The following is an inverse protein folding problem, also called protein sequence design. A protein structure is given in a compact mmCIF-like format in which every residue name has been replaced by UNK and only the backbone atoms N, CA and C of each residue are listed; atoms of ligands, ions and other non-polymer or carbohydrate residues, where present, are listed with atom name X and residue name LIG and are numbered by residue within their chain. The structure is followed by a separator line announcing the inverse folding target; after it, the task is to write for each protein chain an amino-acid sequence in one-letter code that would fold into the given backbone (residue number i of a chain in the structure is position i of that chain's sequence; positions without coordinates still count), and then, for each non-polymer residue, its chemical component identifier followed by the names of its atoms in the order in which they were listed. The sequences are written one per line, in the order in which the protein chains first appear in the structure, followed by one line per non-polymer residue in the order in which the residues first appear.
data_IF_417732078000
#
_entry.id   IF_417732078000
#
_cell.length_a   1.000
_cell.length_b   1.000
_cell.length_c   1.000
_cell.angle_alpha   90.00
_cell.angle_beta   90.00
_cell.angle_gamma   90.00
#
_symmetry.space_group_name_H-M   'P 1'
#
loop_
_entity.id
_entity.type
_entity.pdbx_description
1 polymer ?
#
# COMPACT_ATOMS: atom_id res chain seq x y z
N UNK A 1 -0.48 19.42 6.09
CA UNK A 1 -0.25 20.14 5.22
C UNK A 1 0.27 19.12 4.06
N UNK A 2 -0.73 18.40 3.22
CA UNK A 2 -0.26 17.18 2.18
C UNK A 2 0.24 18.08 1.20
N UNK A 3 1.29 17.88 0.98
CA UNK A 3 2.04 18.26 -0.35
C UNK A 3 1.66 17.43 -1.29
N UNK A 4 0.83 18.10 -2.20
CA UNK A 4 0.80 17.79 -3.79
C UNK A 4 2.09 17.89 -3.98
N UNK A 5 2.61 16.84 -4.20
CA UNK A 5 3.95 16.59 -4.69
C UNK A 5 4.30 16.46 -6.30
N UNK A 6 3.97 17.39 -6.73
CA UNK A 6 3.56 17.36 -8.42
C UNK A 6 4.84 17.65 -8.87
N UNK A 7 6.13 18.12 -7.68
CA UNK A 7 7.13 18.31 -8.56
C UNK A 7 8.46 16.80 -7.81
N UNK A 8 8.97 16.50 -8.81
CA UNK A 8 9.70 15.42 -8.35
C UNK A 8 10.88 15.97 -7.21
N UNK A 9 11.46 15.67 -6.13
CA UNK A 9 12.63 16.08 -5.08
C UNK A 9 13.55 15.87 -5.81
N UNK A 10 14.31 16.96 -4.96
CA UNK A 10 15.66 17.39 -5.31
C UNK A 10 16.85 16.44 -5.10
N UNK A 11 17.65 15.55 -5.70
CA UNK A 11 18.57 14.62 -5.47
C UNK A 11 17.87 13.30 -6.06
N UNK A 12 17.50 13.28 -6.93
CA UNK A 12 17.01 11.93 -7.29
C UNK A 12 18.25 10.69 -7.96
N UNK A 13 18.44 9.91 -7.71
CA UNK A 13 19.09 9.03 -8.25
C UNK A 13 18.64 7.98 -9.09
N UNK A 14 19.30 7.78 -10.27
CA UNK A 14 19.07 7.14 -11.31
C UNK A 14 19.45 5.49 -10.48
N UNK A 15 18.12 4.38 -10.53
CA UNK A 15 18.35 2.80 -10.24
C UNK A 15 18.41 2.41 -10.98
N UNK A 16 18.42 2.47 -12.11
CA UNK A 16 18.61 1.33 -13.81
C UNK A 16 18.60 1.48 -14.83
N UNK A 17 19.36 1.48 -15.79
CA UNK A 17 18.93 2.09 -17.22
C UNK A 17 17.84 2.30 -17.96
N UNK A 18 17.50 3.32 -18.54
CA UNK A 18 15.82 3.52 -18.75
C UNK A 18 15.93 2.47 -20.00
N UNK A 19 14.19 2.32 -19.81
CA UNK A 19 13.47 1.22 -20.63
C UNK A 19 12.75 2.17 -21.70
N UNK A 20 13.19 1.70 -22.67
CA UNK A 20 12.14 2.29 -24.01
C UNK A 20 10.70 0.70 -24.07
N UNK A 21 9.77 1.73 -23.48
CA UNK A 21 8.25 1.07 -23.89
C UNK A 21 7.54 1.36 -25.07
N UNK A 22 7.22 0.36 -25.26
CA UNK A 22 5.96 0.52 -27.06
C UNK A 22 4.58 0.17 -26.79
N UNK A 23 3.60 1.23 -25.70
CA UNK A 23 2.36 0.95 -25.26
C UNK A 23 1.92 0.37 -26.85
N UNK A 24 0.82 -0.56 -27.06
CA UNK A 24 -0.11 -0.71 -28.20
C UNK A 24 -0.59 0.78 -28.66
N UNK A 25 -0.55 0.69 -29.84
CA UNK A 25 -1.32 2.11 -30.62
C UNK A 25 -0.81 3.48 -30.00
N UNK A 26 0.15 3.86 -29.21
CA UNK A 26 1.06 5.31 -28.75
C UNK A 26 2.36 5.29 -29.06
N UNK A 27 2.79 6.44 -29.34
CA UNK A 27 4.10 6.36 -28.84
C UNK A 27 4.87 5.62 -28.08
N UNK A 28 6.23 5.62 -28.38
CA UNK A 28 7.43 4.45 -27.52
C UNK A 28 7.84 5.53 -26.47
N UNK A 29 7.76 5.46 -24.99
CA UNK A 29 7.80 6.30 -24.01
C UNK A 29 9.07 5.52 -23.46
N UNK A 30 9.96 6.54 -22.94
CA UNK A 30 11.17 5.86 -22.29
C UNK A 30 10.83 6.27 -20.79
N UNK A 31 11.24 5.27 -20.00
CA UNK A 31 11.07 5.30 -18.65
C UNK A 31 11.87 4.87 -17.42
N UNK A 32 12.45 5.81 -16.56
CA UNK A 32 13.26 5.42 -15.99
C UNK A 32 13.27 5.77 -14.39
N UNK A 33 13.66 4.60 -13.62
CA UNK A 33 13.14 4.57 -12.27
C UNK A 33 14.16 5.20 -11.11
N UNK A 34 13.87 6.43 -10.35
CA UNK A 34 14.67 6.70 -9.24
C UNK A 34 14.48 7.17 -7.93
N UNK A 35 15.26 7.25 -7.12
CA UNK A 35 14.99 7.06 -5.88
C UNK A 35 15.81 8.36 -5.36
N UNK A 36 14.86 9.15 -4.20
CA UNK A 36 15.30 10.16 -3.58
C UNK A 36 16.27 9.72 -2.47
N UNK A 37 17.45 10.38 -2.84
CA UNK A 37 18.39 10.21 -1.46
C UNK A 37 18.34 10.82 -0.10
N UNK A 38 17.81 11.50 -0.03
CA UNK A 38 16.91 12.02 1.00
C UNK A 38 15.88 11.35 1.68
N UNK A 39 15.15 11.04 1.28
CA UNK A 39 13.69 10.19 1.98
C UNK A 39 13.23 9.08 1.41
N UNK A 40 14.60 8.98 0.41
CA UNK A 40 14.14 7.03 0.04
C UNK A 40 13.06 7.14 -0.83
N UNK A 41 12.01 7.66 -0.72
CA UNK A 41 10.87 8.26 -2.10
C UNK A 41 11.21 7.67 -3.66
N UNK A 42 10.36 6.79 -4.17
CA UNK A 42 10.84 6.12 -5.06
C UNK A 42 9.88 7.15 -6.03
N UNK A 43 10.26 6.90 -7.03
CA UNK A 43 10.05 8.19 -8.22
C UNK A 43 10.02 7.29 -10.18
N UNK A 44 9.54 7.37 -10.99
CA UNK A 44 9.31 7.14 -12.28
C UNK A 44 9.56 8.52 -12.85
N UNK A 45 10.11 8.82 -14.09
CA UNK A 45 9.69 9.49 -15.16
C UNK A 45 9.62 8.84 -15.92
N UNK A 46 8.88 9.77 -17.17
CA UNK A 46 8.35 8.62 -18.63
C UNK A 46 8.31 9.79 -19.26
N UNK A 47 9.23 9.55 -20.36
CA UNK A 47 9.72 10.73 -21.42
C UNK A 47 9.66 10.62 -22.93
N UNK A 48 8.87 11.41 -24.04
CA UNK A 48 8.74 11.09 -24.99
C UNK A 48 10.07 11.14 -25.97
N UNK A 49 10.26 10.32 -26.69
CA UNK A 49 11.54 10.46 -27.48
C UNK A 49 11.50 10.84 -28.72
N UNK A 50 10.37 11.63 -28.88
CA UNK A 50 10.00 12.04 -30.41
C UNK A 50 9.64 13.20 -29.22
N UNK A 51 9.22 13.66 -28.21
CA UNK A 51 9.16 15.21 -27.75
C UNK A 51 9.95 15.53 -26.29
N UNK A 52 11.13 15.32 -26.20
CA UNK A 52 12.04 14.97 -24.90
C UNK A 52 11.50 16.23 -23.65
N UNK A 53 11.12 17.13 -24.05
CA UNK A 53 10.66 18.40 -23.50
C UNK A 53 9.28 17.41 -22.56
N UNK A 54 8.77 16.74 -22.98
CA UNK A 54 7.43 16.47 -22.27
C UNK A 54 7.91 15.45 -21.17
N UNK A 55 8.40 15.43 -19.89
CA UNK A 55 8.58 14.32 -19.55
C UNK A 55 7.99 14.83 -18.33
N UNK A 56 6.99 13.31 -17.80
CA UNK A 56 5.77 13.09 -16.66
C UNK A 56 6.63 12.07 -15.39
N UNK A 57 6.32 12.76 -14.42
CA UNK A 57 6.88 12.39 -13.15
C UNK A 57 5.64 11.65 -12.28
N UNK A 58 5.77 10.51 -11.91
CA UNK A 58 5.00 9.65 -11.07
C UNK A 58 5.76 9.49 -9.49
N UNK A 59 5.41 9.58 -9.02
CA UNK A 59 5.40 9.28 -7.10
C UNK A 59 4.96 8.35 -6.87
N UNK A 60 6.00 7.09 -6.62
CA UNK A 60 5.56 5.84 -5.99
C UNK A 60 5.92 5.67 -4.84
N UNK A 61 6.01 6.84 -3.69
CA UNK A 61 6.24 6.72 -2.49
C UNK A 61 7.35 5.24 -1.80
N UNK A 62 6.49 3.78 -1.50
CA UNK A 62 7.99 3.38 -1.17
C UNK A 62 7.38 2.00 -1.85
N UNK A 63 7.29 2.32 -3.20
CA UNK A 63 6.71 1.14 -3.99
C UNK A 63 7.90 0.91 -4.78
N UNK A 64 8.16 -0.10 -5.72
CA UNK A 64 9.22 -0.38 -6.00
C UNK A 64 8.69 -0.31 -8.23
N UNK A 65 7.45 -0.62 -7.94
CA UNK A 65 6.75 -0.59 -9.39
C UNK A 65 5.73 0.13 -9.41
N UNK A 66 4.89 0.53 -10.40
CA UNK A 66 3.64 1.12 -10.34
C UNK A 66 2.36 -0.01 -10.51
N UNK A 67 3.28 -1.62 -10.37
CA UNK A 67 2.48 -2.83 -10.09
C UNK A 67 2.17 -3.76 -9.03
N UNK A 68 3.40 -2.88 -7.90
CA UNK A 68 3.46 -3.51 -6.49
C UNK A 68 2.15 -2.71 -5.95
N UNK A 69 1.32 -3.64 -5.28
CA UNK A 69 0.20 -3.86 -4.24
C UNK A 69 0.43 -2.26 -3.41
N UNK A 70 1.35 -1.90 -2.99
CA UNK A 70 1.59 -1.00 -1.84
C UNK A 70 1.28 0.47 -2.85
N UNK A 71 1.92 -0.02 -4.09
CA UNK A 71 1.36 1.82 -5.02
C UNK A 71 0.38 2.22 -4.85
N UNK A 72 -0.82 1.40 -4.22
CA UNK A 72 -2.18 1.79 -4.51
C UNK A 72 -2.77 2.08 -3.00
N UNK A 73 -1.90 1.38 -1.71
CA UNK A 73 -2.18 1.98 -0.49
C UNK A 73 -1.64 3.03 0.38
N UNK A 74 -1.01 3.89 -0.50
CA UNK A 74 -0.31 5.32 0.69
C UNK A 74 -1.41 6.36 0.53
N UNK A 75 -2.33 6.15 1.95
CA UNK A 75 -3.09 6.69 2.44
C UNK A 75 -4.61 6.85 2.95
N UNK A 76 -5.09 6.32 1.99
CA UNK A 76 -6.94 5.68 2.35
C UNK A 76 -6.92 4.22 2.84
N UNK A 77 -5.96 3.55 2.22
CA UNK A 77 -6.33 2.35 2.65
C UNK A 77 -5.59 1.42 4.04
N UNK A 78 -4.68 2.14 4.31
CA UNK A 78 -3.97 1.91 5.88
C UNK A 78 -5.15 2.12 7.20
N UNK A 79 -5.95 3.43 6.78
CA UNK A 79 -7.05 3.42 7.89
C UNK A 79 -7.82 2.27 8.05
N UNK A 80 -8.52 1.92 6.32
CA UNK A 80 -9.90 1.24 6.46
C UNK A 80 -8.98 -0.48 6.84
N UNK A 81 -7.92 -0.82 6.42
CA UNK A 81 -7.14 -2.28 6.94
C UNK A 81 -7.30 -2.06 8.44
N UNK A 82 -6.76 -1.14 9.21
CA UNK A 82 -7.13 -0.98 11.13
C UNK A 82 -8.38 -1.12 11.38
N UNK A 83 -9.21 -0.31 10.38
CA UNK A 83 -11.04 -0.51 11.05
C UNK A 83 -11.14 -1.33 10.86
N UNK A 84 -11.09 -2.25 9.63
CA UNK A 84 -11.76 -3.44 9.77
C UNK A 84 -11.00 -4.93 10.72
N UNK A 85 -9.98 -4.59 11.33
CA UNK A 85 -9.27 -5.87 11.95
C UNK A 85 -9.86 -4.96 13.55
N UNK A 86 -10.34 -3.75 13.66
CA UNK A 86 -11.05 -3.28 15.31
C UNK A 86 -12.32 -3.74 15.02
N UNK A 87 -13.50 -4.57 14.42
CA UNK A 87 -14.32 -5.18 14.39
C UNK A 87 -14.56 -5.81 16.26
N UNK A 88 -14.89 -5.80 17.16
CA UNK A 88 -15.06 -6.65 18.19
C UNK A 88 -16.17 -7.39 17.99
N UNK A 89 -15.54 -8.62 18.12
CA UNK A 89 -16.52 -9.62 18.15
C UNK A 89 -18.02 -9.67 18.62
N UNK A 90 -18.79 -9.53 17.93
CA UNK A 90 -20.50 -9.08 18.42
C UNK A 90 -21.37 -10.07 17.43
N UNK A 91 -20.76 -11.54 17.47
CA UNK A 91 -21.34 -12.65 17.33
C UNK A 91 -20.93 -14.10 17.89
N UNK A 92 -20.63 -14.23 18.92
CA UNK A 92 -20.50 -15.62 19.12
C UNK A 92 -20.55 -15.47 20.88
N UNK A 93 -21.42 -14.96 21.33
CA UNK A 93 -21.94 -14.68 22.46
C UNK A 93 -23.36 -14.64 23.08
N UNK A 94 -24.24 -15.09 22.17
CA UNK A 94 -25.51 -15.06 22.50
C UNK A 94 -26.40 -16.50 22.13
N UNK A 95 -25.74 -17.53 22.17
CA UNK A 95 -25.77 -18.74 22.38
C UNK A 95 -25.98 -19.64 22.95
N UNK A 96 -25.04 -19.02 24.47
CA UNK A 96 -24.58 -20.41 25.41
C UNK A 96 -25.40 -19.79 26.69
N UNK A 97 -26.74 -19.00 27.35
CA UNK A 97 -26.98 -18.87 28.28
C UNK A 97 -28.58 -19.14 28.28
N UNK A 98 -28.75 -20.29 27.40
CA UNK A 98 -30.11 -21.02 28.01
C UNK A 98 -29.59 -22.58 28.38
N UNK A 99 -29.17 -22.95 29.56
CA UNK A 99 -29.49 -23.96 30.65
C UNK A 99 -28.59 -23.54 31.54
N UNK A 100 -29.40 -22.72 32.62
CA UNK A 100 -29.71 -22.71 33.67
C UNK A 100 -30.77 -23.77 34.24
N UNK A 101 -29.40 -25.24 35.32
CA UNK A 101 -30.66 -25.84 35.41
C UNK A 101 -30.04 -26.74 36.37
N UNK A 102 -30.34 -26.53 37.84
CA UNK A 102 -29.85 -27.14 39.09
C UNK A 102 -28.50 -27.68 39.07
N UNK A 103 -27.93 -26.88 40.41
CA UNK A 103 -26.62 -27.38 41.04
C UNK A 103 -27.96 -28.35 41.83
N UNK A 104 -26.33 -29.46 42.20
CA UNK A 104 -26.36 -30.49 43.65
C UNK A 104 -25.09 -30.95 43.30
N UNK A 105 -23.99 -30.93 44.90
CA UNK A 105 -22.93 -31.29 45.17
C UNK A 105 -22.43 -32.22 45.50
N UNK A 106 -21.47 -32.61 44.87
CA UNK A 106 -21.01 -33.90 45.52
C UNK A 106 -19.26 -33.42 45.64
N UNK A 107 -19.32 -34.21 46.93
CA UNK A 107 -18.00 -33.84 48.10
C UNK A 107 -17.46 -35.22 47.32
N UNK A 108 -15.81 -34.70 47.33
CA UNK A 108 -14.88 -35.38 46.82
C UNK A 108 -13.68 -35.93 48.18
N UNK A 109 -14.05 -36.67 48.89
CA UNK A 109 -13.14 -37.31 49.92
C UNK A 109 -13.04 -38.83 49.22
N UNK A 110 -11.31 -38.65 49.32
CA UNK A 110 -10.45 -39.71 48.99
C UNK A 110 -9.71 -39.87 50.37
N UNK A 111 -10.34 -41.80 50.74
CA UNK A 111 -9.23 -42.21 51.80
C UNK A 111 -8.53 -43.50 50.93
#
# INVERSE_FOLDING_TARGET
MLSDTWAPHVGLLALRRPRKLRPLGRTPVLVQAYRCQSCGTNWISETDPDAADRTEWICLHRASSILDPIAVFDEQAASQINRLAERPGTEAQRMRNDVQGDGYTAKLIAS
#
